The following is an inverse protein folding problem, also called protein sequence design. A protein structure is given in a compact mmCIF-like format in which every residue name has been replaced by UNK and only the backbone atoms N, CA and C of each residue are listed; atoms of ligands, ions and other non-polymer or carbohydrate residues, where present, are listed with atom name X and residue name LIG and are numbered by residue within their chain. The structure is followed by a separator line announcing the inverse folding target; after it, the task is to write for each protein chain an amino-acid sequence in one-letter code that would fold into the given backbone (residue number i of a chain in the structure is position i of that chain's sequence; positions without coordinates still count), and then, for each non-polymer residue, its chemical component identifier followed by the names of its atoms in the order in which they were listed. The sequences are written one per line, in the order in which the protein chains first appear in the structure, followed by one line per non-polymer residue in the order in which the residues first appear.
data_IF_734339000889
#
_entry.id   IF_734339000889
#
_cell.length_a   1.000
_cell.length_b   1.000
_cell.length_c   1.000
_cell.angle_alpha   90.00
_cell.angle_beta   90.00
_cell.angle_gamma   90.00
#
_symmetry.space_group_name_H-M   'P 1'
#
loop_
_entity.id
_entity.type
_entity.pdbx_description
1 polymer ?
#
# COMPACT_ATOMS: atom_id res chain seq x y z
N UNK A 1 20.52 -12.52 67.76
CA UNK A 1 19.71 -13.43 67.17
C UNK A 1 18.80 -13.43 65.99
N UNK A 2 19.57 -14.02 64.38
CA UNK A 2 18.93 -15.15 64.10
C UNK A 2 18.12 -15.13 63.67
N UNK A 3 17.35 -15.07 62.24
CA UNK A 3 17.53 -15.35 60.96
C UNK A 3 16.94 -14.90 60.05
N UNK A 4 17.14 -14.66 58.85
CA UNK A 4 17.86 -15.14 57.66
C UNK A 4 15.96 -16.16 57.19
N UNK A 5 15.18 -15.73 56.30
CA UNK A 5 14.76 -16.23 55.29
C UNK A 5 14.44 -15.62 53.91
N UNK A 6 15.38 -16.04 53.17
CA UNK A 6 15.52 -15.75 51.38
C UNK A 6 14.36 -16.31 50.58
N UNK A 7 13.60 -15.26 49.85
CA UNK A 7 12.94 -15.60 48.76
C UNK A 7 13.27 -14.95 47.30
N UNK A 8 13.74 -16.07 46.59
CA UNK A 8 14.30 -15.53 45.37
C UNK A 8 12.51 -15.92 44.44
N UNK A 9 12.83 -14.51 43.83
CA UNK A 9 11.45 -14.23 42.78
C UNK A 9 12.16 -13.45 41.77
N UNK A 10 12.52 -14.70 40.52
CA UNK A 10 13.25 -14.47 39.69
C UNK A 10 12.20 -13.69 38.41
N UNK A 11 12.42 -12.57 38.09
CA UNK A 11 11.25 -11.58 37.72
C UNK A 11 12.41 -10.79 36.80
N UNK A 12 12.07 -11.43 35.48
CA UNK A 12 12.70 -11.44 34.67
C UNK A 12 12.75 -9.92 33.54
N UNK A 13 14.05 -9.24 33.95
CA UNK A 13 14.10 -7.87 33.72
C UNK A 13 13.82 -7.69 31.97
N UNK A 14 12.68 -6.93 32.07
CA UNK A 14 11.80 -6.23 30.44
C UNK A 14 12.61 -5.22 30.22
N UNK A 15 14.10 -5.62 29.22
CA UNK A 15 14.86 -4.99 28.69
C UNK A 15 13.50 -3.94 28.04
N UNK A 16 13.82 -2.47 28.16
CA UNK A 16 13.26 -1.20 27.46
C UNK A 16 14.21 -1.60 25.91
N UNK A 17 13.23 -1.84 24.57
CA UNK A 17 14.01 -1.71 23.64
C UNK A 17 13.86 -0.88 22.81
N UNK A 18 14.80 -0.15 23.86
CA UNK A 18 14.59 1.66 23.33
C UNK A 18 14.80 1.25 21.55
N UNK A 19 14.67 1.04 20.64
CA UNK A 19 14.55 1.13 19.65
C UNK A 19 14.95 2.60 18.88
N UNK A 20 16.30 2.42 19.06
CA UNK A 20 17.08 4.18 18.39
C UNK A 20 16.50 4.67 17.24
N UNK A 21 16.22 5.65 17.18
CA UNK A 21 15.56 6.17 15.94
C UNK A 21 16.72 6.70 15.01
N UNK A 22 16.75 5.01 14.03
CA UNK A 22 17.76 4.62 12.56
C UNK A 22 17.25 5.70 11.61
N UNK A 23 17.29 7.20 11.68
CA UNK A 23 17.57 8.04 10.28
C UNK A 23 18.36 7.14 9.54
N UNK A 24 18.34 7.25 8.34
CA UNK A 24 18.94 6.73 7.18
C UNK A 24 18.67 5.37 6.16
N UNK A 25 17.54 6.10 5.56
CA UNK A 25 18.18 5.96 4.02
C UNK A 25 17.14 5.69 2.68
N UNK A 26 16.89 7.09 2.40
CA UNK A 26 16.48 6.62 0.96
C UNK A 26 16.88 5.70 0.16
N UNK A 27 17.13 4.85 0.40
CA UNK A 27 17.24 3.34 -0.64
C UNK A 27 15.76 2.75 -0.80
N UNK A 28 15.43 3.30 -2.19
CA UNK A 28 14.37 2.24 -2.94
C UNK A 28 13.93 1.41 -2.69
N UNK A 29 12.86 1.64 -2.40
CA UNK A 29 11.70 0.83 -1.68
C UNK A 29 11.65 -0.61 -2.10
N UNK A 30 11.66 -1.50 -0.77
CA UNK A 30 11.50 -2.81 -0.41
C UNK A 30 11.60 -3.63 -2.16
N UNK A 31 12.36 -4.00 -2.27
CA UNK A 31 12.50 -4.73 -3.50
C UNK A 31 11.86 -6.01 -3.18
N UNK A 32 10.52 -6.41 -4.00
CA UNK A 32 9.68 -7.34 -4.09
C UNK A 32 10.56 -9.00 -4.10
N UNK A 33 10.25 -9.64 -3.54
CA UNK A 33 10.90 -11.28 -3.17
C UNK A 33 10.98 -11.85 -4.32
N UNK A 34 9.80 -11.57 -5.16
CA UNK A 34 8.80 -12.84 -6.29
C UNK A 34 9.30 -12.13 -7.18
N UNK A 35 9.66 -10.98 -7.98
CA UNK A 35 9.58 -10.38 -8.91
C UNK A 35 11.04 -9.24 -8.84
N UNK A 36 11.63 -9.11 -10.23
CA UNK A 36 12.92 -8.52 -10.43
C UNK A 36 12.43 -7.08 -10.01
N UNK A 37 13.45 -6.01 -10.79
CA UNK A 37 13.04 -4.24 -11.05
C UNK A 37 12.15 -4.17 -11.24
N UNK A 38 11.09 -3.27 -11.08
CA UNK A 38 9.89 -2.99 -11.18
C UNK A 38 9.87 -2.19 -12.35
N UNK A 39 9.09 -2.56 -13.56
CA UNK A 39 8.94 -2.37 -14.57
C UNK A 39 8.02 -1.07 -14.74
N UNK A 40 7.83 -0.31 -13.86
CA UNK A 40 6.86 0.96 -13.45
C UNK A 40 6.99 1.37 -12.16
N UNK A 41 8.30 1.88 -11.95
CA UNK A 41 9.42 2.48 -10.58
C UNK A 41 8.30 3.94 -10.76
N UNK A 42 7.96 4.47 -11.35
CA UNK A 42 7.71 5.89 -11.19
C UNK A 42 6.14 5.76 -10.20
N UNK A 43 5.23 4.47 -11.18
CA UNK A 43 3.73 4.01 -10.51
C UNK A 43 4.38 3.41 -8.54
N UNK A 44 5.00 2.99 -8.56
CA UNK A 44 5.60 2.24 -6.97
C UNK A 44 5.81 3.43 -6.56
N UNK A 45 6.60 4.35 -6.79
CA UNK A 45 6.95 5.28 -5.77
C UNK A 45 5.62 6.13 -5.43
N UNK A 46 5.05 5.79 -6.17
CA UNK A 46 3.56 6.82 -5.93
C UNK A 46 2.71 5.97 -5.12
N UNK A 47 2.73 4.81 -5.22
CA UNK A 47 1.83 4.07 -4.33
C UNK A 47 2.34 3.77 -3.33
N UNK A 48 4.18 4.15 -2.88
CA UNK A 48 4.73 4.09 -1.52
C UNK A 48 4.66 5.31 -0.77
N UNK A 49 3.48 6.57 -1.25
CA UNK A 49 3.18 7.90 -0.67
C UNK A 49 2.87 7.22 0.47
N UNK A 50 2.81 7.84 1.74
CA UNK A 50 1.73 8.09 2.39
C UNK A 50 0.74 7.82 2.18
N UNK A 51 0.15 8.93 1.86
CA UNK A 51 -1.26 9.67 1.21
C UNK A 51 -2.04 8.43 0.69
N UNK A 52 -1.66 8.00 -0.20
CA UNK A 52 -1.41 6.72 -1.09
C UNK A 52 -1.52 5.37 -0.55
N UNK A 53 -0.92 5.13 0.30
CA UNK A 53 -0.70 3.87 1.69
C UNK A 53 -2.41 4.24 2.42
N UNK A 54 -2.47 5.05 2.84
CA UNK A 54 -3.65 5.55 3.77
C UNK A 54 -5.24 4.61 2.70
N UNK A 55 -5.42 5.44 1.60
CA UNK A 55 -6.04 4.92 0.54
C UNK A 55 -6.24 3.46 0.10
N UNK A 56 -5.26 2.93 -0.01
CA UNK A 56 -4.74 1.47 -0.36
C UNK A 56 -4.92 0.56 0.99
N UNK A 57 -5.26 1.34 1.93
CA UNK A 57 -5.57 0.19 3.53
C UNK A 57 -7.38 0.33 3.58
N UNK A 58 -7.38 1.55 3.40
CA UNK A 58 -8.85 2.09 3.34
C UNK A 58 -9.86 0.54 2.48
N UNK A 59 -8.92 0.95 1.31
CA UNK A 59 -9.87 -0.29 0.17
C UNK A 59 -9.61 -1.55 0.59
N UNK A 60 -8.41 -1.99 1.17
CA UNK A 60 -8.41 -3.24 1.40
C UNK A 60 -9.31 -3.82 2.85
N UNK A 61 -9.66 -3.08 3.24
CA UNK A 61 -10.82 -2.90 4.98
C UNK A 61 -11.79 -3.17 3.94
N UNK A 62 -12.34 -2.02 3.17
CA UNK A 62 -13.52 -1.88 2.56
C UNK A 62 -13.69 -3.44 1.53
N UNK A 63 -12.61 -4.41 1.00
CA UNK A 63 -12.40 -5.28 0.42
C UNK A 63 -12.70 -6.70 1.42
N UNK A 64 -11.93 -6.45 2.76
CA UNK A 64 -12.33 -7.36 3.43
C UNK A 64 -14.05 -7.42 4.14
N UNK A 65 -14.72 -6.19 4.39
CA UNK A 65 -15.86 -5.98 4.97
C UNK A 65 -16.74 -6.65 3.71
N UNK A 66 -16.45 -7.53 2.70
CA UNK A 66 -17.07 -8.22 1.67
C UNK A 66 -16.70 -9.36 2.43
N UNK A 67 -15.65 -9.88 2.80
CA UNK A 67 -15.11 -11.67 2.95
C UNK A 67 -15.46 -11.97 4.13
N UNK A 68 -15.83 -10.77 4.80
CA UNK A 68 -16.30 -10.96 6.43
C UNK A 68 -17.39 -10.40 6.95
N UNK A 69 -18.32 -10.69 5.23
CA UNK A 69 -19.78 -10.64 5.92
C UNK A 69 -20.56 -8.68 6.67
N UNK A 70 -19.79 -8.09 6.77
CA UNK A 70 -19.88 -6.71 7.53
C UNK A 70 -20.71 -6.15 6.84
N UNK A 71 -20.93 -6.10 5.78
CA UNK A 71 -21.34 -4.86 4.51
C UNK A 71 -22.12 -6.00 3.47
N UNK A 72 -22.91 -5.40 2.73
CA UNK A 72 -23.31 -6.39 1.09
C UNK A 72 -22.13 -5.86 0.36
N UNK A 73 -22.37 -6.95 -0.36
CA UNK A 73 -21.61 -6.41 -1.76
C UNK A 73 -21.54 -5.28 -2.47
N UNK A 74 -22.72 -4.38 -2.32
CA UNK A 74 -23.15 -3.38 -3.12
C UNK A 74 -22.65 -2.22 -2.88
N UNK A 75 -22.69 -1.98 -1.13
CA UNK A 75 -22.17 -0.90 -0.21
C UNK A 75 -20.63 -0.86 -0.04
N UNK A 76 -20.23 -2.23 -0.22
CA UNK A 76 -18.80 -2.50 -0.36
C UNK A 76 -18.09 -2.15 -1.21
N UNK A 77 -18.00 -2.22 -2.86
CA UNK A 77 -17.89 -1.20 -3.66
C UNK A 77 -18.19 -0.51 -3.68
N UNK A 78 -19.43 0.27 -4.15
CA UNK A 78 -20.30 1.55 -3.60
C UNK A 78 -18.71 2.59 -2.86
N UNK A 79 -17.77 1.78 -1.82
CA UNK A 79 -17.24 2.54 -0.71
C UNK A 79 -16.00 2.25 -1.59
N UNK A 80 -15.58 1.34 -2.30
CA UNK A 80 -14.14 0.94 -2.62
C UNK A 80 -13.98 1.93 -3.89
N UNK A 81 -15.55 2.17 -4.89
CA UNK A 81 -15.68 2.39 -6.15
C UNK A 81 -15.33 4.48 -5.53
N UNK A 82 -15.58 5.10 -4.73
CA UNK A 82 -15.19 6.25 -3.75
C UNK A 82 -14.42 6.29 -3.92
N UNK A 83 -13.46 5.75 -2.83
CA UNK A 83 -12.01 5.94 -2.52
C UNK A 83 -10.92 5.90 -3.45
N UNK A 84 -11.19 4.92 -4.35
CA UNK A 84 -10.48 5.27 -5.78
C UNK A 84 -10.77 5.72 -6.61
N UNK A 85 -12.11 6.40 -6.58
CA UNK A 85 -12.36 7.89 -7.21
C UNK A 85 -12.12 9.36 -6.99
N UNK A 86 -11.76 9.20 -5.13
CA UNK A 86 -11.14 10.33 -4.75
C UNK A 86 -9.54 10.15 -4.85
N UNK A 87 -8.86 9.35 -4.57
CA UNK A 87 -7.20 9.06 -5.04
C UNK A 87 -7.15 9.71 -6.38
N UNK A 88 -7.85 8.97 -7.63
CA UNK A 88 -7.79 9.76 -8.80
C UNK A 88 -8.01 11.25 -8.91
N UNK A 89 -8.91 11.68 -8.14
CA UNK A 89 -9.26 13.53 -8.25
C UNK A 89 -7.59 13.88 -7.64
N UNK A 90 -6.81 13.20 -6.74
CA UNK A 90 -5.77 13.99 -5.64
C UNK A 90 -4.74 13.37 -6.34
N UNK A 91 -4.39 12.14 -7.11
CA UNK A 91 -3.40 12.67 -8.23
C UNK A 91 -3.60 13.60 -9.19
N UNK A 92 -4.53 13.53 -10.16
CA UNK A 92 -5.09 14.63 -10.70
C UNK A 92 -4.48 16.05 -10.32
N UNK A 93 -5.11 16.77 -9.21
CA UNK A 93 -4.60 17.69 -8.74
C UNK A 93 -3.43 17.65 -8.29
N UNK A 94 -2.52 17.09 -7.60
CA UNK A 94 -0.93 16.70 -7.94
C UNK A 94 -0.42 17.42 -8.98
N UNK A 95 -0.63 16.48 -10.10
CA UNK A 95 -0.22 16.58 -11.52
C UNK A 95 -0.63 17.73 -12.21
N UNK A 96 -2.00 18.84 -11.68
CA UNK A 96 -1.98 20.12 -11.98
C UNK A 96 -0.88 21.16 -11.26
N UNK A 97 -1.02 21.03 -9.90
CA UNK A 97 -0.05 21.39 -9.08
C UNK A 97 1.58 21.46 -9.10
N UNK A 98 2.23 21.06 -10.56
CA UNK A 98 3.83 21.34 -10.18
C UNK A 98 4.27 20.35 -9.66
N UNK A 99 3.59 19.39 -8.77
CA UNK A 99 4.26 18.70 -7.70
C UNK A 99 5.26 17.28 -9.05
N UNK A 100 4.56 17.43 -9.99
CA UNK A 100 5.65 16.57 -10.95
C UNK A 100 6.44 17.29 -11.96
N UNK A 101 7.41 16.87 -12.36
CA UNK A 101 8.80 17.21 -13.70
C UNK A 101 7.57 16.86 -14.71
N UNK A 102 7.76 17.33 -16.25
CA UNK A 102 7.68 17.33 -16.99
C UNK A 102 7.73 15.47 -17.30
N UNK A 103 8.75 15.41 -17.26
CA UNK A 103 9.42 14.20 -17.47
C UNK A 103 8.29 13.17 -16.69
N UNK A 104 9.08 13.30 -15.32
CA UNK A 104 7.94 12.40 -14.21
C UNK A 104 6.84 12.01 -14.84
N UNK A 105 5.62 13.45 -15.13
CA UNK A 105 4.57 13.05 -15.38
C UNK A 105 4.23 11.59 -16.86
N UNK A 106 4.98 12.34 -17.68
CA UNK A 106 5.34 11.68 -18.99
C UNK A 106 5.55 10.06 -18.76
N UNK A 107 6.60 9.58 -17.80
CA UNK A 107 7.11 8.56 -17.32
C UNK A 107 5.98 8.00 -16.42
N UNK A 108 5.08 8.52 -15.47
CA UNK A 108 4.17 7.85 -15.22
C UNK A 108 2.69 7.52 -15.85
N UNK A 109 2.81 8.59 -16.78
CA UNK A 109 1.11 8.68 -18.30
C UNK A 109 1.35 6.97 -18.84
N UNK A 110 2.67 6.80 -19.07
CA UNK A 110 3.37 5.83 -19.87
C UNK A 110 2.86 4.89 -19.26
N UNK A 111 3.33 4.44 -18.01
CA UNK A 111 3.37 3.58 -16.97
C UNK A 111 1.84 2.76 -16.81
N UNK A 112 1.21 4.02 -16.20
CA UNK A 112 -0.17 3.90 -16.47
C UNK A 112 -1.00 3.34 -17.45
N UNK A 113 -0.65 3.53 -18.87
CA UNK A 113 -0.88 3.07 -19.99
C UNK A 113 -0.84 1.53 -20.32
N UNK A 114 0.44 1.70 -19.73
CA UNK A 114 0.88 0.20 -20.18
C UNK A 114 0.43 -0.87 -19.16
N UNK A 115 0.42 -0.68 -17.78
CA UNK A 115 -0.70 -1.52 -17.09
C UNK A 115 -2.10 -1.77 -17.32
N UNK A 116 -3.17 -0.53 -18.06
CA UNK A 116 -4.03 -0.73 -18.48
C UNK A 116 -4.37 -1.27 -19.50
N UNK A 117 -3.41 -1.30 -20.41
CA UNK A 117 -3.58 -2.01 -21.62
C UNK A 117 -3.09 -3.67 -21.51
N UNK A 118 -2.51 -4.03 -20.04
CA UNK A 118 -2.27 -5.31 -19.55
C UNK A 118 -3.53 -6.02 -19.37
N UNK A 119 -4.19 -4.99 -18.57
CA UNK A 119 -5.61 -5.51 -17.68
C UNK A 119 -6.55 -5.58 -19.13
N UNK A 120 -7.11 -4.21 -19.82
CA UNK A 120 -8.18 -4.56 -21.15
C UNK A 120 -7.51 -6.04 -21.50
N UNK A 121 -6.34 -6.47 -22.00
CA UNK A 121 -5.99 -7.43 -22.84
C UNK A 121 -6.68 -9.21 -21.66
N UNK A 122 -5.90 -9.06 -20.69
CA UNK A 122 -6.34 -10.38 -19.20
C UNK A 122 -7.92 -10.10 -19.49
N UNK A 123 -8.67 -9.14 -19.52
CA UNK A 123 -10.35 -9.03 -19.39
C UNK A 123 -11.04 -9.32 -20.44
N UNK A 124 -10.20 -8.88 -21.97
CA UNK A 124 -10.69 -9.61 -22.83
C UNK A 124 -10.29 -11.05 -22.80
N UNK A 125 -9.08 -11.80 -22.85
CA UNK A 125 -8.87 -13.10 -22.71
C UNK A 125 -10.18 -14.14 -21.91
N UNK A 126 -10.53 -13.81 -21.17
CA UNK A 126 -11.24 -14.11 -19.92
C UNK A 126 -12.47 -14.10 -20.64
N UNK A 127 -13.00 -12.98 -21.46
CA UNK A 127 -14.35 -12.96 -22.39
C UNK A 127 -14.51 -13.89 -23.07
N UNK A 128 -13.48 -13.82 -23.89
CA UNK A 128 -13.21 -14.52 -25.04
C UNK A 128 -12.88 -16.64 -24.56
N UNK A 129 -12.47 -16.57 -23.32
CA UNK A 129 -12.26 -17.96 -23.17
C UNK A 129 -13.98 -18.47 -22.44
N UNK A 130 -14.85 -17.72 -22.05
CA UNK A 130 -16.24 -17.81 -21.60
C UNK A 130 -17.13 -18.43 -22.74
N UNK A 131 -16.92 -18.20 -24.13
CA UNK A 131 -17.07 -18.38 -25.26
C UNK A 131 -17.07 -19.51 -26.62
#
# INVERSE_FOLDING_TARGET
MTQKTVFQGDAKSEAHVSVASSVYSEKQGASCTVHGPSQTPHLDRQLQQPQTKEILQALSVALNDIADERQCTKCAVETASGLLTGYVREVKAAKKNGQYSKEERKALKKEVKALGRGVKRDVKALWLEEK
#
